data_IF_953556004142
#
_entry.id   IF_953556004142
#
_cell.length_a   1.000
_cell.length_b   1.000
_cell.length_c   1.000
_cell.angle_alpha   90.00
_cell.angle_beta   90.00
_cell.angle_gamma   90.00
#
_symmetry.space_group_name_H-M   'P 1'
#
loop_
_entity.id
_entity.type
_entity.pdbx_description
1 polymer ?
#
# COMPACT_ATOMS: atom_id res chain seq x y z
N UNK A 1 -4.57 -6.31 9.32
CA UNK A 1 -4.77 -5.63 7.96
C UNK A 1 -3.83 -5.25 7.49
N UNK A 2 -3.76 -6.26 6.04
CA UNK A 2 -2.27 -5.63 5.07
C UNK A 2 -2.77 -5.74 3.78
N UNK A 3 -2.39 -4.45 3.17
CA UNK A 3 -2.47 -3.72 1.70
C UNK A 3 -1.25 -4.12 0.54
N UNK A 4 -1.97 -4.37 -0.07
CA UNK A 4 -1.10 -4.63 -1.32
C UNK A 4 -0.67 -3.83 -1.93
N UNK A 5 0.41 -2.89 -2.54
CA UNK A 5 0.60 -1.67 -3.48
C UNK A 5 1.67 -2.57 -4.61
N UNK A 6 0.87 -1.83 -5.19
CA UNK A 6 1.14 -2.03 -6.98
C UNK A 6 1.87 -0.40 -7.34
N UNK A 7 3.03 -0.77 -8.01
CA UNK A 7 4.07 0.42 -8.72
C UNK A 7 3.68 0.31 -10.22
N UNK A 8 2.71 1.35 -10.42
CA UNK A 8 2.53 1.68 -11.81
C UNK A 8 3.20 3.21 -12.27
N UNK A 9 3.61 3.64 -13.77
CA UNK A 9 4.73 4.14 -14.15
C UNK A 9 3.88 6.10 -13.10
N UNK A 10 4.00 6.43 -12.56
CA UNK A 10 4.25 7.55 -12.09
C UNK A 10 3.13 7.62 -10.60
N UNK A 11 3.00 6.60 -10.18
CA UNK A 11 1.90 6.13 -9.45
C UNK A 11 1.86 5.18 -8.67
N UNK A 12 1.40 4.91 -7.18
CA UNK A 12 0.92 3.76 -6.46
C UNK A 12 -0.13 3.23 -6.10
N UNK A 13 -0.14 2.30 -6.78
CA UNK A 13 -1.67 1.80 -6.79
C UNK A 13 -1.90 0.93 -5.16
N UNK A 14 -2.70 1.36 -4.55
CA UNK A 14 -2.96 0.32 -3.37
C UNK A 14 -4.25 0.10 -3.17
N UNK A 15 -3.94 -1.41 -2.90
CA UNK A 15 -5.40 -2.12 -2.95
C UNK A 15 -5.40 -3.26 -1.85
N UNK A 16 -6.39 -3.76 -1.02
CA UNK A 16 -7.06 -4.36 -0.09
C UNK A 16 -7.38 -5.73 -0.57
N UNK A 17 -7.03 -6.92 0.46
CA UNK A 17 -7.66 -7.88 0.13
C UNK A 17 -8.95 -7.99 0.51
N UNK A 18 -9.65 -7.17 1.62
CA UNK A 18 -10.76 -6.90 1.77
C UNK A 18 -11.30 -6.22 0.58
N UNK A 19 -12.54 -7.24 0.37
CA UNK A 19 -13.72 -6.46 -0.54
C UNK A 19 -14.07 -5.03 -0.11
N UNK A 20 -14.31 -5.08 0.94
CA UNK A 20 -15.44 -4.17 1.61
C UNK A 20 -14.69 -2.74 1.47
N UNK A 21 -12.89 -2.34 0.90
CA UNK A 21 -12.39 -1.52 1.07
C UNK A 21 -12.23 -1.10 -0.59
N UNK A 22 -12.61 0.11 -1.37
CA UNK A 22 -11.99 0.44 -2.26
C UNK A 22 -10.38 0.75 -2.48
N UNK A 23 -9.76 0.37 -3.52
CA UNK A 23 -8.43 1.00 -3.89
C UNK A 23 -8.33 2.30 -3.95
N UNK A 24 -7.38 3.03 -3.87
CA UNK A 24 -6.49 4.22 -4.35
C UNK A 24 -5.84 4.34 -4.88
N UNK A 25 -5.01 5.33 -5.20
CA UNK A 25 -3.84 5.74 -6.04
C UNK A 25 -3.15 6.72 -5.43
N UNK A 26 -2.04 6.68 -5.56
CA UNK A 26 -1.03 8.11 -4.72
C UNK A 26 -0.23 8.43 -6.09
N UNK A 27 -0.25 9.59 -6.50
CA UNK A 27 0.66 10.34 -7.28
C UNK A 27 1.66 10.68 -7.36
N UNK A 28 2.96 9.99 -7.65
CA UNK A 28 4.19 10.39 -7.58
C UNK A 28 4.95 11.43 -7.78
N UNK A 29 4.36 12.17 -8.80
CA UNK A 29 4.65 13.53 -9.91
C UNK A 29 4.83 14.55 -8.75
N UNK A 30 4.03 14.76 -8.13
CA UNK A 30 3.96 15.57 -6.96
C UNK A 30 4.54 15.59 -5.23
N UNK A 31 5.66 14.72 -5.73
CA UNK A 31 6.28 14.14 -4.25
C UNK A 31 7.17 15.36 -3.74
N UNK A 32 6.46 16.50 -3.07
CA UNK A 32 7.40 17.18 -2.33
C UNK A 32 7.13 17.11 -0.79
N UNK A 33 8.55 16.42 -0.97
CA UNK A 33 8.89 15.79 0.22
C UNK A 33 8.05 15.04 1.10
N UNK A 34 6.72 14.67 1.50
CA UNK A 34 5.45 14.26 2.36
C UNK A 34 5.17 12.93 2.47
N UNK A 35 6.14 11.98 0.81
CA UNK A 35 6.15 10.45 1.31
C UNK A 35 7.21 10.12 1.48
N UNK A 36 7.49 9.19 2.44
CA UNK A 36 8.32 8.23 2.62
C UNK A 36 8.43 6.62 2.54
N UNK A 37 9.02 6.01 1.84
CA UNK A 37 8.72 4.32 2.23
C UNK A 37 9.52 4.04 3.68
N UNK A 38 8.56 3.59 4.21
CA UNK A 38 9.51 3.50 5.95
C UNK A 38 10.15 1.70 5.83
N UNK A 39 9.35 0.85 4.91
CA UNK A 39 9.88 -0.63 5.08
C UNK A 39 9.16 -1.21 3.80
N UNK A 40 9.31 -2.82 4.34
CA UNK A 40 8.50 -3.73 3.48
C UNK A 40 7.97 -4.50 4.24
N UNK A 41 6.46 -4.90 4.61
CA UNK A 41 6.14 -5.75 6.05
C UNK A 41 6.42 -7.43 5.42
N UNK A 42 7.45 -7.88 6.05
CA UNK A 42 7.96 -9.41 6.22
C UNK A 42 7.34 -10.18 6.57
N UNK A 43 6.32 -10.25 7.17
CA UNK A 43 5.24 -11.10 8.21
C UNK A 43 3.96 -10.93 8.48
N UNK A 44 3.28 -11.47 8.53
CA UNK A 44 1.87 -11.53 9.00
C UNK A 44 1.49 -12.68 9.78
N UNK A 45 1.21 -12.38 10.93
CA UNK A 45 0.91 -13.82 11.85
C UNK A 45 0.03 -13.70 12.51
N UNK A 46 -1.02 -14.90 11.55
CA UNK A 46 -2.33 -14.89 12.22
C UNK A 46 -2.27 -15.75 13.50
N UNK A 47 -2.75 -15.44 14.69
CA UNK A 47 -2.27 -16.32 16.20
C UNK A 47 -3.73 -16.98 15.83
N UNK A 48 -4.00 -18.50 15.46
CA UNK A 48 -5.34 -19.14 15.70
C UNK A 48 -5.47 -19.76 16.83
N UNK A 49 -5.98 -19.29 17.92
CA UNK A 49 -6.08 -19.52 19.04
C UNK A 49 -7.35 -20.84 19.26
#
# INVERSE_FOLDING_TARGET
MVKRVQSIPGKLLITSANPAYAPFEIDLSDMGDNIAIIGRVEWFRCTIS
#
